data_IF_057361516219
#
_entry.id   IF_057361516219
#
_cell.length_a   1.000
_cell.length_b   1.000
_cell.length_c   1.000
_cell.angle_alpha   90.00
_cell.angle_beta   90.00
_cell.angle_gamma   90.00
#
_symmetry.space_group_name_H-M   'P 1'
#
loop_
_entity.id
_entity.type
_entity.pdbx_description
1 polymer ?
#
# COMPACT_ATOMS: atom_id res chain seq x y z
N UNK A 1 12.37 0.23 -3.10
CA UNK A 1 11.51 -0.97 -2.96
C UNK A 1 10.67 -0.95 -1.32
N UNK A 2 9.52 -0.86 -1.20
CA UNK A 2 8.91 -1.32 -0.21
C UNK A 2 8.51 -2.66 0.24
N UNK A 3 8.82 -3.40 1.16
CA UNK A 3 8.90 -4.62 1.62
C UNK A 3 7.19 -4.66 1.92
N UNK A 4 6.38 -6.53 1.71
CA UNK A 4 5.08 -6.46 2.07
C UNK A 4 4.72 -6.84 3.51
N UNK A 5 5.67 -6.42 4.42
CA UNK A 5 5.62 -6.36 5.70
C UNK A 5 5.34 -4.95 5.99
N UNK A 6 5.75 -3.89 5.80
CA UNK A 6 5.46 -2.58 5.80
C UNK A 6 4.12 -1.99 5.33
N UNK A 7 3.58 -2.30 4.27
CA UNK A 7 2.48 -2.02 3.61
C UNK A 7 1.68 -2.84 4.91
N UNK A 8 1.64 -3.94 5.28
CA UNK A 8 0.48 -4.46 6.09
C UNK A 8 0.91 -3.76 7.25
N UNK A 9 1.98 -3.46 7.89
CA UNK A 9 1.83 -2.22 9.50
C UNK A 9 1.31 -0.96 8.99
N UNK A 10 1.46 -0.30 7.67
CA UNK A 10 0.90 1.12 7.30
C UNK A 10 -0.97 0.68 7.53
N UNK A 11 -1.38 -0.46 7.26
CA UNK A 11 -2.78 -1.07 6.79
C UNK A 11 -3.28 -0.96 8.85
N UNK A 12 -2.20 -1.69 9.53
CA UNK A 12 -2.44 -2.02 10.66
C UNK A 12 -2.74 -0.65 11.88
N UNK A 13 -1.30 -0.24 11.73
CA UNK A 13 -1.46 1.48 12.16
C UNK A 13 -2.86 2.45 11.68
N UNK A 14 -3.19 2.68 9.95
CA UNK A 14 -4.58 3.23 9.30
C UNK A 14 -5.49 2.76 9.71
N UNK A 15 -5.90 1.57 10.33
CA UNK A 15 -6.90 1.12 10.71
C UNK A 15 -7.02 0.93 12.63
N UNK A 16 -5.87 0.93 13.03
CA UNK A 16 -6.08 0.60 14.55
C UNK A 16 -6.25 -0.72 15.11
N UNK A 17 -5.92 -1.03 14.00
CA UNK A 17 -6.22 -3.21 14.56
C UNK A 17 -4.86 -3.70 13.97
N UNK A 18 -4.78 -4.51 14.51
CA UNK A 18 -3.30 -6.19 14.32
C UNK A 18 -3.87 -6.55 13.34
N UNK A 19 -3.58 -7.36 12.46
CA UNK A 19 -3.86 -8.27 11.75
C UNK A 19 -3.27 -9.67 12.36
N UNK A 20 -4.22 -10.60 12.39
CA UNK A 20 -3.64 -11.84 12.66
C UNK A 20 -3.78 -12.34 11.47
N UNK A 21 -2.29 -12.25 11.40
CA UNK A 21 -1.50 -13.02 10.19
C UNK A 21 -1.51 -14.28 9.42
N UNK A 22 -2.36 -14.89 8.49
CA UNK A 22 -1.76 -16.74 8.37
C UNK A 22 -0.15 -16.30 7.24
N UNK A 23 0.47 -16.69 7.71
CA UNK A 23 2.20 -17.39 6.76
C UNK A 23 1.79 -17.92 5.89
N UNK A 24 1.91 -17.82 4.84
CA UNK A 24 1.71 -18.53 3.42
C UNK A 24 3.21 -18.77 2.72
N UNK A 25 3.72 -20.13 2.45
CA UNK A 25 4.76 -19.62 0.98
C UNK A 25 4.47 -18.90 0.08
N UNK A 26 5.12 -18.58 -0.64
CA UNK A 26 5.72 -18.07 -1.58
C UNK A 26 4.38 -18.69 -2.84
N UNK A 27 3.80 -17.44 -3.19
CA UNK A 27 2.58 -18.06 -4.27
C UNK A 27 3.51 -17.98 -5.82
N UNK A 28 2.71 -19.11 -6.48
CA UNK A 28 3.09 -19.17 -7.96
C UNK A 28 3.20 -17.73 -8.72
N UNK A 29 3.89 -17.12 -9.20
CA UNK A 29 3.88 -15.83 -9.69
C UNK A 29 4.51 -14.49 -8.81
N UNK A 30 4.19 -14.94 -7.93
CA UNK A 30 5.54 -13.95 -7.08
C UNK A 30 6.76 -13.70 -7.22
N UNK A 31 7.40 -13.07 -7.60
CA UNK A 31 9.10 -12.69 -7.76
C UNK A 31 9.49 -12.22 -6.33
N UNK A 32 10.43 -12.33 -6.12
CA UNK A 32 10.89 -11.93 -4.71
C UNK A 32 11.26 -10.10 -4.75
N UNK A 33 11.16 -9.58 -5.61
CA UNK A 33 11.33 -8.17 -5.55
C UNK A 33 11.23 -7.89 -7.21
N UNK A 34 10.44 -6.61 -7.50
CA UNK A 34 10.25 -5.83 -8.65
C UNK A 34 10.17 -4.19 -8.28
N UNK A 35 10.78 -3.76 -9.31
CA UNK A 35 10.90 -2.51 -9.04
C UNK A 35 11.15 -1.59 -10.10
N UNK A 36 10.34 -0.56 -10.72
CA UNK A 36 10.51 0.16 -12.26
C UNK A 36 11.55 1.03 -12.04
N UNK A 37 12.79 1.28 -13.19
CA UNK A 37 13.50 2.78 -13.13
C UNK A 37 12.48 3.63 -13.73
N UNK A 38 12.88 4.68 -13.25
CA UNK A 38 12.04 5.63 -13.41
C UNK A 38 12.82 7.11 -13.97
N UNK A 39 14.04 6.69 -14.76
CA UNK A 39 15.47 8.30 -14.48
C UNK A 39 14.54 8.57 -15.97
N UNK A 40 14.38 7.86 -16.79
CA UNK A 40 13.80 8.23 -17.78
C UNK A 40 12.58 9.00 -17.93
N UNK A 41 11.45 8.63 -17.50
CA UNK A 41 10.71 9.48 -16.79
C UNK A 41 10.88 10.73 -16.74
N UNK A 42 11.54 10.49 -15.02
CA UNK A 42 11.76 11.76 -14.55
C UNK A 42 12.76 13.18 -15.63
N UNK A 43 13.59 12.47 -16.20
CA UNK A 43 14.03 13.35 -17.13
C UNK A 43 13.09 13.76 -18.50
N UNK A 44 12.19 13.29 -19.13
CA UNK A 44 11.19 14.13 -19.35
C UNK A 44 10.29 14.85 -19.04
N UNK A 45 9.50 14.44 -17.67
CA UNK A 45 8.56 15.62 -17.17
C UNK A 45 8.95 16.01 -16.24
N UNK A 46 10.55 16.05 -15.49
CA UNK A 46 10.36 16.77 -14.76
C UNK A 46 10.01 16.07 -13.28
N UNK A 47 8.89 15.14 -13.13
CA UNK A 47 8.18 14.83 -11.97
C UNK A 47 8.95 13.29 -11.55
N UNK A 48 8.71 13.13 -9.98
CA UNK A 48 8.60 11.69 -9.41
C UNK A 48 8.16 11.52 -8.10
N UNK A 49 7.38 10.57 -8.19
CA UNK A 49 6.07 10.21 -7.07
C UNK A 49 7.12 10.37 -6.02
N UNK A 50 6.97 10.88 -4.87
CA UNK A 50 7.47 10.86 -3.12
C UNK A 50 6.53 10.52 -2.31
N UNK A 51 5.52 10.28 -2.58
CA UNK A 51 4.56 9.86 -1.31
C UNK A 51 5.09 8.57 -0.39
N UNK A 52 5.18 8.85 0.82
CA UNK A 52 5.30 7.70 1.54
C UNK A 52 4.43 6.98 1.80
N UNK A 53 4.93 5.29 1.82
CA UNK A 53 3.78 4.60 1.63
C UNK A 53 2.61 4.47 2.95
N UNK A 54 3.26 4.91 3.89
CA UNK A 54 2.22 5.28 5.04
C UNK A 54 1.05 6.17 4.82
N UNK A 55 1.52 7.21 4.45
CA UNK A 55 0.62 8.14 3.83
C UNK A 55 -0.26 8.34 2.85
N UNK A 56 0.35 7.27 1.93
CA UNK A 56 -0.40 6.75 1.13
C UNK A 56 -1.45 5.44 1.33
N UNK A 57 -1.16 4.81 1.87
CA UNK A 57 -1.72 3.67 2.43
C UNK A 57 -3.23 4.33 3.42
N UNK A 58 -2.47 5.41 4.48
CA UNK A 58 -3.75 5.92 5.43
C UNK A 58 -4.83 6.58 4.61
N UNK A 59 -4.21 7.39 3.11
CA UNK A 59 -5.47 8.30 2.50
C UNK A 59 -6.21 7.03 1.95
N UNK A 60 -5.66 5.95 1.68
CA UNK A 60 -6.36 5.24 0.60
C UNK A 60 -7.70 4.40 1.76
N UNK A 61 -7.27 4.07 2.94
CA UNK A 61 -8.08 3.49 4.04
C UNK A 61 -8.89 4.23 4.41
N UNK A 62 -9.03 5.71 4.44
CA UNK A 62 -9.43 6.79 5.17
C UNK A 62 -10.71 6.69 3.95
N UNK A 63 -10.35 6.89 2.69
CA UNK A 63 -11.51 7.28 1.57
C UNK A 63 -11.96 5.71 1.12
N UNK A 64 -11.29 4.59 1.62
CA UNK A 64 -12.34 3.22 1.44
C UNK A 64 -13.27 3.33 2.68
N UNK A 65 -13.23 3.59 3.45
CA UNK A 65 -14.20 3.36 4.87
C UNK A 65 -14.99 4.60 4.77
N UNK A 66 -14.83 5.72 4.12
CA UNK A 66 -15.79 6.70 3.68
C UNK A 66 -16.24 6.43 2.99
N UNK A 67 -16.11 5.58 1.93
CA UNK A 67 -17.10 4.85 0.54
C UNK A 67 -17.32 3.97 1.05
N UNK A 68 -17.32 2.94 1.89
CA UNK A 68 -18.30 2.12 1.65
C UNK A 68 -18.89 1.51 3.30
N UNK A 69 -17.69 2.39 4.36
CA UNK A 69 -18.38 2.05 5.58
C UNK A 69 -19.18 2.88 6.25
N UNK A 70 -19.79 3.84 5.22
CA UNK A 70 -21.53 4.58 5.29
C UNK A 70 -22.99 3.33 4.82
N UNK A 71 -22.61 2.25 4.92
CA UNK A 71 -23.70 1.18 4.24
C UNK A 71 -24.11 0.39 5.87
N UNK A 72 -23.65 0.93 7.00
CA UNK A 72 -23.99 0.09 8.16
C UNK A 72 -24.88 0.27 8.92
N UNK A 73 -26.07 1.07 8.31
CA UNK A 73 -27.36 2.40 8.51
C UNK A 73 -28.28 1.67 7.65
N UNK A 74 -28.52 0.75 7.33
CA UNK A 74 -30.21 -0.06 6.82
C UNK A 74 -30.89 -1.06 7.97
#
# INVERSE_FOLDING_TARGET
PTPLMDYIGALEAALGITAKKNMMPMQPGDVPATSADTSELLKWVGFAPDTDVRDGVKRFAEWYLAYHGRNDQA
#
